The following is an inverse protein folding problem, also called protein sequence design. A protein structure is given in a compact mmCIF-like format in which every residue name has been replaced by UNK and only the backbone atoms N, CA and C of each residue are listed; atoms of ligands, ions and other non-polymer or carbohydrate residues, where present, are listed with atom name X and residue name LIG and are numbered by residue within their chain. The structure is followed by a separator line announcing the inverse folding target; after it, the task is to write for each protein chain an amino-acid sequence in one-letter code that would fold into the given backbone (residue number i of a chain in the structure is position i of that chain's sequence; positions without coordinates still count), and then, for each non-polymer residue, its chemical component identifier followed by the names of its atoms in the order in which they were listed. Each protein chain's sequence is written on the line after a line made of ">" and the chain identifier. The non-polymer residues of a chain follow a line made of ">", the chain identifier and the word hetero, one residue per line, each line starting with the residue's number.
data_IF_400731841308
#
_entry.id   IF_400731841308
#
_cell.length_a   1.000
_cell.length_b   1.000
_cell.length_c   1.000
_cell.angle_alpha   90.00
_cell.angle_beta   90.00
_cell.angle_gamma   90.00
#
_symmetry.space_group_name_H-M   'P 1'
#
loop_
_entity.id
_entity.type
_entity.pdbx_description
1 polymer ?
#
# COMPACT_ATOMS: atom_id res chain seq x y z
N UNK A 1 -12.46 -1.78 15.35
CA UNK A 1 -12.65 -0.44 14.02
C UNK A 1 -12.35 -1.48 12.53
N UNK A 2 -13.71 -1.11 12.01
CA UNK A 2 -14.25 -2.09 10.32
C UNK A 2 -12.48 -2.05 9.21
N UNK A 3 -12.09 -3.21 8.96
CA UNK A 3 -11.09 -3.21 8.06
C UNK A 3 -11.53 -2.31 6.75
N UNK A 4 -12.94 -2.08 6.64
CA UNK A 4 -12.87 -1.53 5.43
C UNK A 4 -12.86 0.39 5.58
N UNK A 5 -12.85 0.62 6.89
CA UNK A 5 -12.38 2.17 7.39
C UNK A 5 -11.03 2.48 6.58
N UNK A 6 -10.14 0.98 7.24
CA UNK A 6 -8.49 1.56 7.48
C UNK A 6 -8.11 1.45 5.62
N UNK A 7 -9.01 0.12 4.66
CA UNK A 7 -9.13 0.52 3.08
C UNK A 7 -9.45 1.64 2.18
N UNK A 8 -10.41 2.81 3.39
CA UNK A 8 -11.07 4.14 2.69
C UNK A 8 -9.96 4.35 3.00
N UNK A 9 -9.14 4.49 3.94
CA UNK A 9 -8.42 5.99 4.86
C UNK A 9 -6.78 5.19 3.21
N UNK A 10 -6.70 4.21 3.48
CA UNK A 10 -5.08 3.69 2.50
C UNK A 10 -5.80 4.52 1.20
N UNK A 11 -6.75 4.21 0.81
CA UNK A 11 -6.97 5.16 -0.72
C UNK A 11 -7.13 6.52 -0.49
N UNK A 12 -7.14 7.22 0.27
CA UNK A 12 -7.35 8.54 0.56
C UNK A 12 -6.02 8.86 0.61
N UNK A 13 -4.78 8.00 1.31
CA UNK A 13 -3.53 8.44 1.15
C UNK A 13 -2.82 8.04 -0.51
N UNK A 14 -3.55 7.23 -0.85
CA UNK A 14 -2.79 7.73 -2.22
C UNK A 14 -3.41 8.43 -3.50
N UNK A 15 -4.99 8.95 -3.07
CA UNK A 15 -5.50 9.57 -3.44
C UNK A 15 -4.56 11.18 -3.68
N UNK A 16 -4.10 11.56 -2.28
CA UNK A 16 -3.01 12.55 -1.98
C UNK A 16 -2.01 12.38 -2.64
N UNK A 17 -1.53 11.51 -2.42
CA UNK A 17 -0.13 11.38 -2.94
C UNK A 17 -0.40 11.65 -4.38
N UNK A 18 -1.00 11.17 -5.38
CA UNK A 18 -1.80 11.35 -6.82
C UNK A 18 -1.85 13.08 -6.81
N UNK A 19 -2.55 13.58 -6.79
CA UNK A 19 -3.47 14.92 -6.45
C UNK A 19 -2.00 15.67 -6.43
N UNK A 20 -0.93 15.72 -5.69
CA UNK A 20 0.04 16.54 -5.43
C UNK A 20 1.34 15.80 -4.70
N UNK A 21 1.54 15.33 -5.83
CA UNK A 21 3.54 14.80 -5.34
C UNK A 21 4.36 14.78 -4.78
N UNK A 22 4.46 16.60 -4.59
CA UNK A 22 5.67 17.30 -4.29
C UNK A 22 5.22 17.49 -2.47
N UNK A 23 4.01 18.13 -2.49
CA UNK A 23 3.45 18.78 -1.28
C UNK A 23 3.18 17.21 -0.06
N UNK A 24 3.19 16.21 -0.72
CA UNK A 24 2.64 14.55 0.08
C UNK A 24 3.92 14.00 0.07
N UNK A 25 4.80 14.39 -0.60
CA UNK A 25 6.31 13.72 -0.61
C UNK A 25 6.65 12.84 0.39
N UNK A 26 6.90 14.06 1.67
CA UNK A 26 6.83 13.13 3.00
C UNK A 26 6.28 11.92 3.40
N UNK A 27 5.07 11.70 2.80
CA UNK A 27 4.02 10.44 3.45
C UNK A 27 5.01 9.48 2.43
N UNK A 28 5.08 9.98 1.20
CA UNK A 28 5.90 8.68 1.08
C UNK A 28 7.41 8.38 1.50
N UNK A 29 8.28 9.28 1.78
CA UNK A 29 9.40 8.82 2.01
C UNK A 29 9.60 8.59 3.56
N UNK A 30 8.56 9.20 3.96
CA UNK A 30 8.88 8.50 5.83
C UNK A 30 8.55 7.27 6.02
N UNK A 31 7.48 6.70 4.63
CA UNK A 31 7.20 5.51 4.63
C UNK A 31 8.11 4.11 4.22
N UNK A 32 8.96 5.22 3.83
CA UNK A 32 10.43 4.18 3.14
C UNK A 32 10.52 3.88 1.79
N UNK A 33 9.06 4.54 1.06
CA UNK A 33 8.84 4.63 -0.50
C UNK A 33 10.10 5.93 -1.34
N UNK A 34 11.37 5.65 -0.75
CA UNK A 34 12.67 6.29 -1.42
C UNK A 34 12.21 7.04 -2.87
N UNK A 35 11.80 8.40 -2.64
CA UNK A 35 10.99 9.22 -3.54
C UNK A 35 10.54 8.17 -4.66
N UNK A 36 9.85 6.87 -4.93
CA UNK A 36 9.48 6.29 -5.39
C UNK A 36 7.54 6.73 -5.63
N UNK A 37 7.24 8.16 -5.52
CA UNK A 37 5.46 7.96 -5.96
C UNK A 37 4.91 7.40 -6.11
N UNK A 38 5.37 7.06 -7.87
CA UNK A 38 4.49 5.89 -8.02
C UNK A 38 4.49 4.63 -7.78
N UNK A 39 5.17 3.87 -6.73
CA UNK A 39 5.08 2.82 -6.12
C UNK A 39 4.00 2.29 -5.31
N UNK A 40 4.38 3.80 -4.09
CA UNK A 40 3.58 4.13 -3.07
C UNK A 40 2.12 4.48 -3.57
N UNK A 41 1.68 4.89 -4.49
CA UNK A 41 0.23 5.07 -5.02
C UNK A 41 -0.17 3.63 -5.06
N UNK A 42 0.45 2.69 -5.97
CA UNK A 42 0.22 1.48 -6.53
C UNK A 42 0.00 0.62 -5.07
N UNK A 43 0.85 0.62 -4.25
CA UNK A 43 0.86 -0.39 -2.92
C UNK A 43 -0.69 0.30 -2.23
N UNK A 44 -0.65 1.71 -1.77
CA UNK A 44 -2.04 2.09 -1.01
C UNK A 44 -3.38 2.14 -1.93
N UNK A 45 -3.42 1.75 -2.81
CA UNK A 45 -4.44 1.60 -3.53
C UNK A 45 -4.77 -0.03 -3.50
N UNK A 46 -3.42 -0.65 -3.78
CA UNK A 46 -3.91 -2.22 -3.55
C UNK A 46 -4.43 -2.40 -2.33
N UNK A 47 -3.75 -2.44 -1.51
CA UNK A 47 -3.84 -2.54 -0.29
C UNK A 47 -5.44 -1.98 0.42
N UNK A 48 -5.68 -0.94 -0.14
CA UNK A 48 -6.77 -0.08 0.24
C UNK A 48 -8.04 -0.85 -0.51
N UNK A 49 -7.98 -1.28 -1.74
CA UNK A 49 -8.56 -2.15 -2.21
C UNK A 49 -9.26 -3.66 -2.07
N UNK A 50 -8.16 -4.66 -1.23
CA UNK A 50 -8.10 -5.40 -0.65
C UNK A 50 -8.31 -5.37 0.86
N UNK A 51 -8.37 -4.59 1.49
CA UNK A 51 -8.97 -4.38 2.85
C UNK A 51 -10.63 -4.04 2.79
N UNK A 52 -10.67 -3.16 1.71
CA UNK A 52 -11.92 -3.41 1.22
C UNK A 52 -13.13 -4.08 1.16
N UNK A 53 -12.83 -5.05 0.33
CA UNK A 53 -12.90 -6.33 -0.48
C UNK A 53 -12.87 -7.37 0.77
N UNK A 54 -12.04 -7.46 2.04
CA UNK A 54 -12.19 -7.98 3.17
C UNK A 54 -13.17 -8.00 3.85
N UNK A 55 -13.31 -6.69 4.00
CA UNK A 55 -14.87 -5.98 4.87
C UNK A 55 -15.96 -6.47 3.76
N UNK A 56 -16.24 -6.56 2.81
CA UNK A 56 -17.62 -7.41 2.22
C UNK A 56 -17.55 -8.42 1.90
N UNK A 57 -16.50 -9.69 1.71
CA UNK A 57 -16.01 -10.93 2.04
C UNK A 57 -16.48 -11.08 3.72
N UNK A 58 -17.03 -11.51 4.51
CA UNK A 58 -17.50 -11.77 5.89
C UNK A 58 -17.10 -13.15 5.55
N UNK A 59 -16.20 -13.54 5.37
CA UNK A 59 -15.47 -14.87 5.67
C UNK A 59 -14.02 -15.04 6.39
N UNK A 60 -14.27 -15.58 7.61
CA UNK A 60 -13.30 -15.36 8.83
C UNK A 60 -12.04 -16.00 8.46
N UNK A 61 -11.94 -17.09 7.77
CA UNK A 61 -10.90 -17.37 6.69
C UNK A 61 -10.22 -16.54 5.73
N UNK A 62 -10.96 -15.40 4.88
CA UNK A 62 -10.33 -14.59 4.20
C UNK A 62 -9.91 -13.38 5.40
N UNK A 63 -9.84 -13.13 6.01
CA UNK A 63 -9.38 -11.50 6.87
C UNK A 63 -8.58 -12.43 7.78
N UNK A 64 -8.44 -13.37 8.62
CA UNK A 64 -7.26 -13.85 9.13
C UNK A 64 -6.28 -14.59 8.78
N UNK A 65 -6.13 -15.22 7.53
CA UNK A 65 -5.16 -15.83 6.94
C UNK A 65 -4.84 -15.24 5.88
N UNK A 66 -5.76 -15.08 4.78
CA UNK A 66 -5.60 -14.66 3.38
C UNK A 66 -5.04 -13.52 3.34
N UNK A 67 -5.52 -12.54 4.64
CA UNK A 67 -5.35 -10.87 4.26
C UNK A 67 -4.37 -10.61 4.57
N UNK A 68 -3.51 -11.04 6.06
CA UNK A 68 -2.36 -11.00 6.72
C UNK A 68 -0.99 -11.50 5.62
N UNK A 69 -1.54 -12.18 4.75
CA UNK A 69 -0.20 -13.24 3.94
C UNK A 69 -0.31 -12.45 2.48
N UNK A 70 -1.40 -11.74 2.15
CA UNK A 70 -1.19 -10.91 0.95
C UNK A 70 -0.48 -9.79 1.49
N UNK A 71 -0.86 -8.92 2.45
CA UNK A 71 -0.20 -7.79 3.39
C UNK A 71 1.31 -8.14 3.14
N UNK A 72 1.95 -9.52 3.84
CA UNK A 72 3.19 -9.77 3.81
C UNK A 72 3.70 -9.55 2.25
N UNK A 73 3.38 -10.89 1.33
CA UNK A 73 3.30 -10.44 0.15
C UNK A 73 4.07 -9.69 -0.74
N UNK A 74 3.12 -8.14 -0.80
CA UNK A 74 2.96 -7.10 -1.20
C UNK A 74 4.11 -6.15 -0.49
N UNK A 75 4.36 -6.26 0.96
CA UNK A 75 5.21 -5.62 1.38
C UNK A 75 6.46 -6.27 1.39
N UNK A 76 6.81 -7.16 0.95
CA UNK A 76 8.23 -8.45 0.52
C UNK A 76 8.21 -7.72 -1.14
N UNK A 77 7.49 -7.52 -1.95
CA UNK A 77 7.40 -7.32 -3.71
C UNK A 77 7.65 -5.46 -3.79
N UNK A 78 7.14 -4.89 -2.44
CA UNK A 78 7.54 -3.41 -2.51
C UNK A 78 9.02 -3.20 -1.99
N UNK A 79 9.39 -3.87 -1.10
CA UNK A 79 11.27 -3.81 -0.98
C UNK A 79 12.08 -4.24 -1.99
N UNK A 80 11.70 -5.39 -2.72
CA UNK A 80 12.09 -6.00 -3.21
C UNK A 80 12.18 -4.70 -4.79
N UNK A 81 11.27 -4.64 -5.12
CA UNK A 81 10.88 -3.09 -6.14
C UNK A 81 11.99 -2.30 -5.52
N UNK A 82 11.99 -1.76 -4.42
CA UNK A 82 12.86 -0.70 -4.07
C UNK A 82 14.19 -1.02 -4.04
N UNK A 83 14.45 -2.12 -3.37
CA UNK A 83 16.08 -2.53 -3.43
C UNK A 83 16.45 -2.84 -4.78
N UNK A 84 15.80 -3.40 -5.81
CA UNK A 84 16.33 -3.62 -7.52
C UNK A 84 16.67 -2.34 -8.15
N UNK A 85 15.71 -1.25 -7.77
CA UNK A 85 16.09 -0.13 -8.27
C UNK A 85 17.23 0.66 -7.60
N UNK A 86 17.68 0.31 -7.08
CA UNK A 86 18.80 0.79 -6.04
C UNK A 86 20.33 0.21 -6.78
N UNK A 87 20.26 -1.02 -7.16
CA UNK A 87 21.21 -1.91 -7.90
C UNK A 87 21.04 -1.88 -9.47
N UNK A 88 20.34 -0.90 -10.23
CA UNK A 88 20.01 -0.36 -11.31
C UNK A 88 21.14 1.07 -11.87
N UNK A 89 21.58 1.05 -10.66
CA UNK A 89 22.24 2.79 -10.81
C UNK A 89 23.35 2.80 -10.31
N UNK A 90 23.95 1.73 -10.37
CA UNK A 90 25.96 1.63 -10.54
C UNK A 90 26.47 1.26 -11.88
#
# INVERSE_FOLDING_TARGET
>A
MSLTFLGILSIICALLVTINKDKYKWLVTSLGFKNNPKVAIIFYSIMGLVLMLSGIVNFSFVSYIVLPAFVLCLSFITILIINSKKNDAC
#
